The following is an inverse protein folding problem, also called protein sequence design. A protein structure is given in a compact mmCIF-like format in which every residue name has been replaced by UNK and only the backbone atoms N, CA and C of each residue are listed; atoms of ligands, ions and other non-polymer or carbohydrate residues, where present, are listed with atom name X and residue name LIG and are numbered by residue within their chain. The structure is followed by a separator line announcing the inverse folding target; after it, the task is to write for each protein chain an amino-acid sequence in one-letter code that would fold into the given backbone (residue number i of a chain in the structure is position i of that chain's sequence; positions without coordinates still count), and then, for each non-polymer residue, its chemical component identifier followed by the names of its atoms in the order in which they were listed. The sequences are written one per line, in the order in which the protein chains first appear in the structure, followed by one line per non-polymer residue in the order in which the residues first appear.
data_IF_327447327578
#
_entry.id   IF_327447327578
#
_cell.length_a   1.000
_cell.length_b   1.000
_cell.length_c   1.000
_cell.angle_alpha   90.00
_cell.angle_beta   90.00
_cell.angle_gamma   90.00
#
_symmetry.space_group_name_H-M   'P 1'
#
loop_
_entity.id
_entity.type
_entity.pdbx_description
1 polymer ?
#
# COMPACT_ATOMS: atom_id res chain seq x y z
N UNK A 1 16.18 36.38 18.56
CA UNK A 1 14.70 35.93 19.15
C UNK A 1 14.77 34.63 20.20
N UNK A 2 14.07 34.39 20.98
CA UNK A 2 14.18 33.67 22.27
C UNK A 2 12.64 33.33 21.77
N UNK A 3 12.34 31.49 22.30
CA UNK A 3 10.60 31.11 22.15
C UNK A 3 10.96 30.35 22.75
N UNK A 4 10.10 30.37 24.30
CA UNK A 4 10.06 29.75 25.14
C UNK A 4 8.76 28.43 24.90
N UNK A 5 8.63 27.29 25.18
CA UNK A 5 7.99 26.50 24.85
C UNK A 5 7.90 25.44 26.00
N UNK A 6 6.55 25.55 26.62
CA UNK A 6 6.00 24.67 27.54
C UNK A 6 5.82 23.31 27.26
N UNK A 7 6.39 22.45 27.80
CA UNK A 7 5.77 20.91 27.04
C UNK A 7 5.56 20.26 28.16
N UNK A 8 4.44 19.07 28.11
CA UNK A 8 4.20 18.11 29.11
C UNK A 8 5.22 16.95 29.21
N UNK A 9 4.69 16.41 30.30
CA UNK A 9 5.91 15.11 30.27
C UNK A 9 6.17 14.04 29.33
N UNK A 10 4.57 14.23 28.82
CA UNK A 10 4.27 12.81 27.40
C UNK A 10 5.21 13.39 26.55
N UNK A 11 5.02 14.84 25.94
CA UNK A 11 5.44 15.51 25.03
C UNK A 11 7.11 15.31 24.59
N UNK A 12 7.99 15.76 26.33
CA UNK A 12 9.27 15.52 26.68
C UNK A 12 9.58 13.47 26.82
N UNK A 13 8.80 12.93 26.62
CA UNK A 13 8.79 11.28 26.53
C UNK A 13 8.87 10.86 25.45
N UNK A 14 7.79 11.38 24.32
CA UNK A 14 7.87 11.29 23.08
C UNK A 14 8.84 11.53 22.41
N UNK A 15 9.20 13.04 22.46
CA UNK A 15 10.75 13.73 22.05
C UNK A 15 11.49 12.52 22.55
N UNK A 16 12.08 12.65 23.70
CA UNK A 16 13.05 11.42 23.60
C UNK A 16 13.31 10.17 22.93
N UNK A 17 11.77 9.43 22.87
CA UNK A 17 11.70 7.74 22.26
C UNK A 17 12.55 8.79 20.74
N UNK A 18 12.11 9.31 19.78
CA UNK A 18 12.64 9.83 18.56
C UNK A 18 13.97 9.83 18.49
N UNK A 19 14.74 10.83 19.25
CA UNK A 19 16.19 10.64 19.54
C UNK A 19 16.70 9.39 20.00
N UNK A 20 16.61 8.36 20.94
CA UNK A 20 17.29 7.64 21.41
C UNK A 20 16.75 6.65 20.03
N UNK A 21 15.64 6.43 18.85
CA UNK A 21 16.08 5.47 18.18
C UNK A 21 16.84 5.99 17.35
N UNK A 22 16.74 7.39 17.06
CA UNK A 22 18.15 7.40 15.89
C UNK A 22 19.33 7.40 16.52
N UNK A 23 19.60 7.30 17.56
CA UNK A 23 20.71 6.94 18.21
C UNK A 23 20.90 5.63 17.50
N UNK A 24 20.51 4.64 18.47
CA UNK A 24 20.56 3.85 18.06
C UNK A 24 20.53 3.25 16.42
N UNK A 25 20.42 3.81 16.20
CA UNK A 25 20.06 4.02 14.61
C UNK A 25 21.56 3.76 13.64
N UNK A 26 22.66 5.29 14.51
CA UNK A 26 24.00 5.60 14.24
C UNK A 26 24.87 4.68 14.83
N UNK A 27 24.62 4.51 16.04
CA UNK A 27 25.60 3.58 16.50
C UNK A 27 25.97 2.38 15.82
N UNK A 28 24.78 1.41 15.39
CA UNK A 28 25.06 0.32 14.62
C UNK A 28 25.39 0.82 13.45
N UNK A 29 25.71 1.71 13.02
CA UNK A 29 26.54 2.21 11.69
C UNK A 29 25.53 1.95 10.59
N UNK A 30 24.20 2.10 10.79
CA UNK A 30 23.59 1.80 9.73
C UNK A 30 22.96 2.40 8.61
N UNK A 31 23.19 3.69 8.88
CA UNK A 31 23.06 4.88 7.87
C UNK A 31 24.26 5.99 8.30
N UNK A 32 24.21 6.65 7.55
CA UNK A 32 24.33 8.26 8.24
C UNK A 32 23.16 9.57 8.06
N UNK A 33 22.35 9.15 7.67
CA UNK A 33 21.27 10.33 8.06
C UNK A 33 19.88 9.20 8.83
N UNK A 34 18.91 9.92 9.84
CA UNK A 34 17.34 9.45 10.29
C UNK A 34 16.81 9.02 9.35
N UNK A 35 16.62 7.75 9.49
CA UNK A 35 15.47 6.68 8.85
C UNK A 35 13.81 7.31 8.99
N UNK A 36 13.10 7.16 8.30
CA UNK A 36 11.98 7.04 9.00
C UNK A 36 11.51 5.67 8.29
N UNK A 37 10.29 4.77 9.29
CA UNK A 37 10.06 3.93 9.22
C UNK A 37 8.61 4.10 7.91
N UNK A 38 8.45 2.66 7.26
CA UNK A 38 7.14 2.73 6.10
C UNK A 38 6.64 1.46 6.51
N UNK A 39 5.84 1.09 6.99
CA UNK A 39 4.84 -0.25 7.31
C UNK A 39 4.27 -0.17 5.34
N UNK A 40 5.05 -1.79 4.78
CA UNK A 40 5.04 -1.67 3.19
C UNK A 40 3.73 -2.98 3.82
N UNK A 41 2.39 -2.93 3.24
CA UNK A 41 1.61 -3.88 3.03
C UNK A 41 1.97 -4.76 1.28
N UNK A 42 1.05 -5.70 1.21
CA UNK A 42 0.91 -6.36 -0.04
C UNK A 42 -0.66 -6.35 -0.58
N UNK A 43 -0.66 -5.42 -1.14
CA UNK A 43 -1.80 -5.82 -2.30
C UNK A 43 -1.68 -6.65 -3.36
N UNK A 44 -2.87 -7.56 -3.56
CA UNK A 44 -3.37 -8.67 -4.68
C UNK A 44 -3.63 -7.65 -5.97
N UNK A 45 -2.96 -7.37 -7.03
CA UNK A 45 -3.41 -6.69 -8.62
C UNK A 45 -3.25 -7.88 -9.60
N UNK A 46 -4.10 -7.58 -10.40
CA UNK A 46 -4.34 -8.43 -11.55
C UNK A 46 -3.05 -8.34 -12.42
N UNK A 47 -2.47 -9.30 -13.17
CA UNK A 47 -1.16 -9.36 -14.22
C UNK A 47 -1.60 -10.60 -15.15
N UNK A 48 -1.84 -9.15 -16.34
CA UNK A 48 -1.82 -9.60 -17.64
C UNK A 48 -1.06 -10.49 -17.97
N UNK A 49 -0.98 -11.38 -18.57
CA UNK A 49 -0.36 -12.17 -19.36
C UNK A 49 0.35 -11.71 -20.55
N UNK A 50 -0.23 -11.25 -21.28
CA UNK A 50 0.37 -10.05 -22.28
C UNK A 50 1.13 -9.14 -21.91
N UNK A 51 1.39 -9.13 -20.71
CA UNK A 51 2.52 -7.67 -20.01
C UNK A 51 3.59 -8.87 -19.96
N UNK A 52 4.93 -8.76 -20.34
CA UNK A 52 6.35 -9.17 -19.84
C UNK A 52 6.48 -7.42 -19.06
N UNK A 53 5.78 -7.17 -18.11
CA UNK A 53 6.14 -5.76 -17.09
C UNK A 53 7.36 -6.62 -16.33
N UNK A 54 8.56 -6.07 -16.32
CA UNK A 54 9.89 -6.74 -15.11
C UNK A 54 9.40 -6.12 -13.96
N UNK A 55 8.81 -7.02 -13.15
CA UNK A 55 8.29 -6.80 -11.48
C UNK A 55 8.38 -8.42 -11.53
N UNK A 56 9.45 -9.22 -11.07
CA UNK A 56 9.06 -10.56 -10.48
C UNK A 56 8.28 -11.39 -10.22
N UNK A 57 7.60 -12.12 -11.13
CA UNK A 57 6.62 -13.01 -10.71
C UNK A 57 7.23 -14.38 -9.79
N UNK A 58 6.48 -14.79 -8.70
CA UNK A 58 6.32 -15.91 -8.38
C UNK A 58 5.93 -15.53 -6.90
N UNK A 59 5.07 -16.04 -7.08
CA UNK A 59 3.94 -16.78 -5.81
C UNK A 59 3.09 -17.93 -5.79
N UNK A 60 3.43 -18.83 -5.13
CA UNK A 60 2.26 -20.35 -5.40
C UNK A 60 1.91 -20.74 -4.03
N UNK A 61 1.09 -19.91 -3.11
CA UNK A 61 0.41 -20.18 -2.23
C UNK A 61 -0.78 -20.88 -2.17
N UNK A 62 -0.37 -22.70 -1.91
CA UNK A 62 -1.34 -23.62 -1.87
C UNK A 62 -1.79 -23.79 -0.21
N UNK A 63 -1.70 -22.73 0.55
CA UNK A 63 -1.72 -22.67 1.83
C UNK A 63 -3.30 -21.86 2.39
N UNK A 64 -3.41 -20.99 1.54
CA UNK A 64 -4.11 -19.47 2.16
C UNK A 64 -5.16 -19.31 1.57
N UNK A 65 -6.00 -20.31 0.92
CA UNK A 65 -7.23 -20.36 1.45
C UNK A 65 -8.56 -19.25 -0.08
N UNK A 66 -8.86 -19.44 -0.38
CA UNK A 66 -9.99 -18.77 -1.41
C UNK A 66 -9.03 -16.90 -1.10
N UNK A 67 -8.40 -16.31 -1.90
CA UNK A 67 -8.95 -14.68 -2.50
C UNK A 67 -9.50 -14.61 -3.27
N UNK A 68 -10.13 -13.32 -3.39
CA UNK A 68 -10.69 -12.93 -4.52
C UNK A 68 -10.95 -11.55 -4.67
N UNK A 69 -10.62 -11.28 -5.55
CA UNK A 69 -10.66 -9.88 -5.95
C UNK A 69 -11.70 -9.27 -6.10
N UNK A 70 -12.05 -8.16 -5.72
CA UNK A 70 -13.13 -6.96 -5.08
C UNK A 70 -13.47 -6.81 -6.56
N UNK A 71 -14.77 -6.66 -7.04
CA UNK A 71 -15.46 -5.93 -7.82
C UNK A 71 -14.90 -4.56 -8.85
N UNK A 72 -14.70 -3.84 -7.69
CA UNK A 72 -14.77 -3.12 -8.27
C UNK A 72 -12.99 -2.61 -8.66
N UNK A 73 -11.89 -3.71 -7.84
CA UNK A 73 -10.83 -3.31 -8.60
C UNK A 73 -10.50 -4.32 -9.91
N UNK A 74 -11.54 -5.52 -10.19
CA UNK A 74 -11.79 -5.74 -11.39
C UNK A 74 -11.64 -4.84 -12.20
N UNK A 75 -12.85 -4.04 -11.92
CA UNK A 75 -13.80 -3.19 -12.43
C UNK A 75 -12.64 -1.76 -13.47
N UNK A 76 -11.94 -1.70 -12.43
CA UNK A 76 -10.81 -0.55 -12.73
C UNK A 76 -10.27 -1.10 -13.52
N UNK A 77 -9.35 -2.41 -13.66
CA UNK A 77 -8.57 -2.85 -14.12
C UNK A 77 -8.94 -3.08 -15.55
N UNK A 78 -10.18 -3.44 -15.77
CA UNK A 78 -11.01 -3.78 -16.56
C UNK A 78 -10.92 -3.18 -17.78
N UNK A 79 -11.68 -1.72 -16.71
CA UNK A 79 -11.86 -0.22 -18.18
C UNK A 79 -10.38 0.42 -18.19
N UNK A 80 -9.05 0.16 -17.19
CA UNK A 80 -8.26 0.75 -17.57
C UNK A 80 -7.19 -0.15 -18.73
N UNK A 81 -7.21 -1.23 -19.35
CA UNK A 81 -6.66 -2.27 -19.94
C UNK A 81 -7.54 -2.24 -20.99
N UNK A 82 -8.71 -2.46 -21.01
CA UNK A 82 -9.60 -3.45 -21.80
C UNK A 82 -10.82 -2.39 -22.84
N UNK A 83 -10.62 -1.32 -22.54
CA UNK A 83 -11.93 -0.03 -22.29
C UNK A 83 -12.78 -0.33 -23.49
N UNK A 84 -11.85 -0.41 -25.24
CA UNK A 84 -12.29 -0.26 -26.17
C UNK A 84 -13.01 -1.65 -26.16
N UNK A 85 -12.53 -2.85 -25.78
CA UNK A 85 -13.67 -4.26 -25.76
C UNK A 85 -14.95 -4.56 -25.13
N UNK A 86 -14.66 -3.53 -23.90
CA UNK A 86 -15.35 -3.37 -23.01
C UNK A 86 -16.46 -2.50 -23.51
N UNK A 87 -16.74 -1.94 -23.91
CA UNK A 87 -17.24 -0.73 -24.85
C UNK A 87 -17.82 -1.28 -26.52
N UNK A 88 -17.53 -2.24 -26.68
CA UNK A 88 -18.03 -2.62 -27.73
C UNK A 88 -18.82 -4.26 -27.05
N UNK A 89 -18.76 -4.77 -26.01
CA UNK A 89 -19.46 -5.90 -25.22
C UNK A 89 -20.42 -5.39 -24.72
N UNK A 90 -20.55 -3.89 -24.29
CA UNK A 90 -21.75 -3.28 -23.20
C UNK A 90 -22.40 -2.74 -23.96
N UNK A 91 -21.77 -2.12 -25.72
CA UNK A 91 -22.81 -1.68 -26.33
C UNK A 91 -23.10 -2.72 -27.97
N UNK A 92 -23.08 -3.77 -27.88
CA UNK A 92 -23.65 -5.17 -28.18
C UNK A 92 -25.49 -4.79 -28.42
N UNK A 93 -26.08 -5.11 -29.41
CA UNK A 93 -27.49 -5.37 -29.26
C UNK A 93 -28.28 -6.25 -28.36
N UNK A 94 -27.45 -7.05 -27.57
CA UNK A 94 -27.69 -8.05 -26.67
C UNK A 94 -27.53 -7.43 -25.41
N UNK A 95 -27.13 -6.29 -24.93
CA UNK A 95 -27.12 -5.91 -24.14
C UNK A 95 -27.36 -4.60 -24.10
N UNK A 96 -28.32 -4.15 -24.70
CA UNK A 96 -28.82 -2.72 -24.90
C UNK A 96 -30.47 -2.94 -24.94
N UNK A 97 -30.87 -2.27 -23.73
CA UNK A 97 -32.28 -2.12 -23.81
C UNK A 97 -33.03 -1.59 -25.00
N UNK A 98 -34.17 -2.84 -25.76
CA UNK A 98 -34.34 -2.00 -26.84
C UNK A 98 -35.74 -1.13 -26.75
N UNK A 99 -36.16 0.14 -25.82
CA UNK A 99 -36.88 0.29 -25.79
C UNK A 99 -35.92 2.47 -25.42
N UNK A 100 -35.57 2.11 -24.19
CA UNK A 100 -34.61 3.54 -23.74
C UNK A 100 -33.65 3.50 -24.36
N UNK A 101 -32.44 2.55 -24.49
CA UNK A 101 -31.36 2.56 -25.43
C UNK A 101 -30.08 2.31 -24.57
N UNK A 102 -30.24 2.30 -22.84
CA UNK A 102 -29.61 2.21 -22.02
C UNK A 102 -28.84 0.49 -21.91
N UNK A 103 -27.62 0.51 -21.44
CA UNK A 103 -27.01 -0.54 -21.07
C UNK A 103 -27.89 -1.28 -20.27
N UNK A 104 -27.54 -2.47 -20.51
CA UNK A 104 -28.18 -3.40 -19.46
C UNK A 104 -26.80 -4.27 -18.86
N UNK A 105 -26.17 -3.67 -18.81
CA UNK A 105 -24.41 -4.63 -18.47
C UNK A 105 -24.57 -3.73 -16.90
N UNK A 106 -24.62 -4.70 -15.79
CA UNK A 106 -24.55 -4.38 -14.40
C UNK A 106 -23.31 -5.03 -13.96
N UNK A 107 -22.44 -4.03 -13.33
CA UNK A 107 -21.06 -4.22 -12.55
C UNK A 107 -20.89 -5.30 -11.61
N UNK A 108 -22.26 -4.87 -10.85
CA UNK A 108 -22.71 -5.90 -9.51
C UNK A 108 -23.44 -7.09 -9.90
N UNK A 109 -23.53 -7.68 -10.88
CA UNK A 109 -24.14 -8.58 -11.47
C UNK A 109 -22.84 -9.73 -11.90
N UNK A 110 -22.79 -11.03 -11.12
CA UNK A 110 -21.66 -12.16 -11.21
C UNK A 110 -21.81 -12.36 -12.60
N UNK A 111 -23.23 -12.92 -13.00
CA UNK A 111 -23.64 -13.04 -14.54
C UNK A 111 -22.80 -12.41 -15.68
N UNK A 112 -23.02 -11.06 -15.41
CA UNK A 112 -22.51 -10.20 -16.68
C UNK A 112 -21.00 -10.05 -16.42
N UNK A 113 -20.45 -10.16 -15.52
CA UNK A 113 -18.87 -9.94 -14.86
C UNK A 113 -18.02 -11.14 -15.78
N UNK A 114 -19.14 -12.38 -15.84
CA UNK A 114 -18.30 -13.45 -15.88
C UNK A 114 -18.26 -14.08 -17.60
N UNK A 115 -19.50 -13.51 -18.30
CA UNK A 115 -19.57 -13.33 -19.82
C UNK A 115 -19.24 -11.90 -19.97
N UNK A 116 -18.52 -11.03 -19.78
CA UNK A 116 -17.21 -10.17 -20.27
C UNK A 116 -16.51 -10.77 -20.36
N UNK A 117 -15.68 -11.39 -19.14
CA UNK A 117 -14.34 -11.93 -19.21
C UNK A 117 -14.41 -13.27 -19.85
N UNK A 118 -15.66 -13.90 -20.41
CA UNK A 118 -15.40 -15.08 -21.47
C UNK A 118 -15.16 -14.10 -22.99
N UNK A 119 -15.68 -13.28 -23.15
CA UNK A 119 -15.50 -12.37 -24.10
C UNK A 119 -14.01 -11.89 -24.15
N UNK A 120 -13.49 -11.16 -23.36
CA UNK A 120 -12.02 -11.10 -23.36
C UNK A 120 -11.08 -12.42 -23.29
N UNK A 121 -11.77 -13.15 -23.31
CA UNK A 121 -11.15 -14.66 -23.25
C UNK A 121 -9.53 -14.45 -21.75
N UNK A 122 -10.47 -13.90 -20.78
CA UNK A 122 -10.02 -13.98 -19.78
C UNK A 122 -9.87 -15.00 -18.97
N UNK A 123 -8.66 -15.73 -18.95
CA UNK A 123 -8.71 -17.00 -17.94
C UNK A 123 -8.73 -16.43 -16.43
N UNK A 124 -9.73 -16.25 -15.63
CA UNK A 124 -10.03 -15.33 -14.39
C UNK A 124 -9.44 -16.48 -13.36
N UNK A 125 -9.51 -18.14 -13.50
CA UNK A 125 -8.26 -19.15 -13.16
C UNK A 125 -7.18 -19.38 -12.69
N UNK A 126 -6.49 -18.49 -14.03
CA UNK A 126 -5.30 -18.57 -13.82
C UNK A 126 -5.04 -16.59 -14.62
N UNK A 127 -6.01 -16.07 -14.43
CA UNK A 127 -5.31 -14.47 -13.63
C UNK A 127 -3.95 -14.62 -12.88
N UNK A 128 -2.95 -14.40 -13.24
CA UNK A 128 -1.87 -14.83 -12.31
C UNK A 128 -1.85 -13.21 -11.88
N UNK A 129 -2.31 -13.18 -10.45
CA UNK A 129 -2.42 -12.55 -9.35
C UNK A 129 -0.81 -12.05 -8.55
N UNK A 130 -0.27 -10.82 -8.60
CA UNK A 130 0.91 -10.93 -7.94
C UNK A 130 0.59 -9.82 -6.77
N UNK A 131 1.47 -10.38 -5.54
CA UNK A 131 1.34 -9.10 -4.44
C UNK A 131 2.01 -7.97 -5.10
N UNK A 132 1.79 -6.81 -4.87
CA UNK A 132 2.41 -5.97 -5.32
C UNK A 132 2.56 -4.93 -3.82
N UNK A 133 3.56 -4.49 -3.42
CA UNK A 133 4.20 -3.97 -2.41
C UNK A 133 3.81 -2.50 -2.56
N UNK A 134 2.77 -2.08 -1.02
CA UNK A 134 2.42 -0.51 -1.23
C UNK A 134 2.68 -0.06 0.28
N UNK A 135 3.24 1.25 -0.02
CA UNK A 135 3.13 1.88 1.05
C UNK A 135 2.49 2.67 1.81
N UNK A 136 1.95 2.13 2.65
CA UNK A 136 0.36 2.15 3.68
C UNK A 136 1.09 3.98 4.57
N UNK A 137 1.92 3.61 5.46
CA UNK A 137 2.40 4.84 6.36
C UNK A 137 3.86 4.91 6.85
N UNK A 138 3.79 5.98 7.25
CA UNK A 138 5.10 6.65 7.45
C UNK A 138 5.11 6.55 9.32
N UNK A 139 6.13 6.39 9.80
CA UNK A 139 6.38 6.57 11.57
C UNK A 139 7.90 6.91 11.57
N UNK A 140 8.11 7.80 12.75
CA UNK A 140 8.90 8.76 13.26
C UNK A 140 10.00 7.52 13.80
N UNK A 141 9.20 6.12 14.36
CA UNK A 141 10.15 5.44 15.18
C UNK A 141 9.51 4.08 14.71
N UNK A 142 10.89 2.81 14.94
CA UNK A 142 10.41 1.48 14.49
C UNK A 142 9.10 1.25 15.72
N UNK A 143 9.49 1.24 16.73
CA UNK A 143 8.17 0.82 18.17
C UNK A 143 6.96 1.40 17.70
N UNK A 144 6.51 2.28 16.87
CA UNK A 144 5.50 2.99 16.41
C UNK A 144 4.90 1.99 15.81
N UNK A 145 5.72 1.89 14.77
CA UNK A 145 5.06 1.56 13.22
C UNK A 145 5.23 -0.54 13.97
N UNK A 146 5.44 -0.85 14.92
CA UNK A 146 5.45 -2.40 15.16
C UNK A 146 4.20 -2.56 16.13
N UNK A 147 4.12 -1.40 17.20
CA UNK A 147 2.82 -1.06 17.33
C UNK A 147 1.36 -1.22 16.49
N UNK A 148 1.99 -0.44 15.45
CA UNK A 148 0.49 -0.30 14.26
C UNK A 148 0.11 -1.33 14.41
N UNK A 149 1.29 -1.95 13.79
CA UNK A 149 1.27 -3.57 12.58
C UNK A 149 0.25 -4.57 13.52
N UNK A 150 1.15 -4.37 14.91
CA UNK A 150 0.28 -5.48 16.15
C UNK A 150 -1.25 -5.26 16.25
N UNK A 151 -1.14 -4.18 16.50
CA UNK A 151 -2.77 -3.56 16.63
C UNK A 151 -3.92 -3.53 15.61
N UNK A 152 -3.26 -3.46 14.50
CA UNK A 152 -4.03 -3.39 13.51
C UNK A 152 -3.60 -4.85 12.10
N UNK A 153 -2.93 -5.60 12.66
CA UNK A 153 -2.60 -6.84 12.06
C UNK A 153 -3.99 -7.41 10.94
N UNK A 154 -5.21 -7.21 11.15
CA UNK A 154 -6.28 -8.11 10.64
C UNK A 154 -6.69 -7.42 9.66
N UNK A 155 -5.68 -5.91 8.81
CA UNK A 155 -6.19 -4.72 8.58
C UNK A 155 -5.18 -4.86 6.97
N UNK A 156 -3.76 -5.72 7.88
CA UNK A 156 -2.96 -6.26 6.43
C UNK A 156 -2.72 -7.42 6.01
N UNK A 157 -1.95 -7.73 5.24
CA UNK A 157 -1.42 -9.15 4.36
C UNK A 157 -0.97 -9.61 5.77
N UNK A 158 -0.55 -10.87 5.75
CA UNK A 158 -0.11 -11.91 6.59
C UNK A 158 1.33 -11.21 6.27
N UNK A 159 2.34 -10.67 4.89
CA UNK A 159 3.61 -10.72 5.16
C UNK A 159 3.53 -9.14 5.38
N UNK A 160 3.26 -7.95 5.44
CA UNK A 160 3.03 -6.86 5.95
C UNK A 160 4.10 -6.73 6.86
N UNK A 161 5.28 -5.34 6.62
CA UNK A 161 6.30 -5.61 7.51
C UNK A 161 6.69 -3.64 7.25
N UNK A 162 7.62 -3.84 8.42
CA UNK A 162 8.29 -2.36 8.86
C UNK A 162 9.77 -2.50 7.52
N UNK A 163 9.60 -1.15 6.31
CA UNK A 163 10.82 -1.02 6.03
C UNK A 163 11.27 0.60 6.60
N UNK A 164 12.46 0.16 6.21
CA UNK A 164 13.42 1.40 6.85
C UNK A 164 14.13 2.56 5.73
N UNK A 165 13.59 3.25 5.51
CA UNK A 165 13.05 4.61 4.10
C UNK A 165 14.12 5.29 4.74
N UNK A 166 14.92 5.83 3.65
CA UNK A 166 16.32 7.08 3.60
C UNK A 166 15.26 8.15 3.15
N UNK A 167 14.99 9.06 4.25
CA UNK A 167 14.28 10.48 3.53
C UNK A 167 15.89 11.15 2.87
N UNK A 168 15.82 11.36 2.14
CA UNK A 168 16.98 12.20 1.37
C UNK A 168 17.51 13.07 2.36
N UNK A 169 18.72 13.51 2.01
CA UNK A 169 19.57 14.67 2.98
C UNK A 169 18.12 15.74 2.90
N UNK A 170 17.26 16.11 3.37
CA UNK A 170 16.60 17.51 3.62
C UNK A 170 17.01 18.05 4.68
N UNK A 171 16.99 19.27 4.25
CA UNK A 171 17.57 20.41 5.15
C UNK A 171 16.21 20.43 6.06
N UNK A 172 14.70 20.39 5.80
CA UNK A 172 13.97 19.87 6.70
C UNK A 172 14.07 18.54 8.02
N UNK A 173 14.67 17.11 7.64
CA UNK A 173 14.72 16.07 8.43
C UNK A 173 15.90 16.54 9.64
N UNK A 174 16.99 16.97 8.71
CA UNK A 174 18.32 17.37 9.50
C UNK A 174 18.01 18.48 10.56
N UNK A 175 17.19 19.84 10.25
CA UNK A 175 16.75 20.62 11.03
C UNK A 175 16.15 20.58 12.04
N UNK A 176 15.09 19.27 12.00
CA UNK A 176 14.32 18.14 12.89
C UNK A 176 15.05 17.98 14.57
N UNK A 177 15.67 17.08 13.48
CA UNK A 177 16.94 16.51 14.45
C UNK A 177 17.80 17.41 15.11
N UNK A 178 18.13 18.26 14.32
CA UNK A 178 19.18 19.12 15.56
C UNK A 178 18.46 19.75 16.33
N UNK A 179 16.99 19.66 15.89
CA UNK A 179 16.37 20.58 17.26
C UNK A 179 16.37 20.23 18.46
N UNK A 180 15.52 18.32 18.11
CA UNK A 180 15.85 17.19 19.04
C UNK A 180 16.64 17.15 19.64
N UNK A 181 17.92 17.30 19.30
CA UNK A 181 19.37 17.35 20.55
C UNK A 181 19.66 18.49 21.28
N UNK A 182 18.78 19.49 20.71
CA UNK A 182 18.70 20.64 21.33
C UNK A 182 18.18 20.36 23.38
N UNK A 183 17.13 19.56 22.98
CA UNK A 183 16.12 18.77 24.20
C UNK A 183 17.06 17.52 25.15
N UNK A 184 17.53 18.32 26.52
CA UNK A 184 18.14 17.59 27.42
C UNK A 184 17.96 16.23 27.55
N UNK A 185 18.23 15.36 27.35
CA UNK A 185 17.91 14.26 28.12
C UNK A 185 19.23 13.81 29.11
N UNK A 186 17.90 13.89 30.08
CA UNK A 186 18.83 13.31 31.67
C UNK A 186 19.26 11.82 31.37
N UNK A 187 19.95 11.39 31.50
CA UNK A 187 20.47 9.94 31.08
C UNK A 187 20.29 9.47 32.72
N UNK A 188 18.81 8.48 32.53
CA UNK A 188 18.68 8.02 33.54
C UNK A 188 19.99 6.92 33.90
#
# INVERSE_FOLDING_TARGET
MKVEIELTNDEVYFLRRIQNDYQIQQENELVPTPNLYVLVDYKEVIVDRDFESDYETTYNDSENGEYGIRISELKKYLTENHKEEIDEFINNDEYIDSVTGESLFDWEDEDHIDELIEYLHMDMYKADTTLKKEDVQTFLTHEAAQKHLESNYYNYHRNAFIDRRKPWRSFEMETLIKLLYRISVEKE
#
